data_IF_688088523720
#
_entry.id   IF_688088523720
#
_cell.length_a   1.000
_cell.length_b   1.000
_cell.length_c   1.000
_cell.angle_alpha   90.00
_cell.angle_beta   90.00
_cell.angle_gamma   90.00
#
_symmetry.space_group_name_H-M   'P 1'
#
loop_
_entity.id
_entity.type
_entity.pdbx_description
1 polymer ?
#
# COMPACT_ATOMS: atom_id res chain seq x y z
N UNK A 1 -4.15 8.75 -3.63
CA UNK A 1 -4.33 8.66 -2.07
C UNK A 1 -3.35 9.20 -1.66
N UNK A 2 -3.27 9.79 -0.01
CA UNK A 2 -2.33 10.07 0.27
C UNK A 2 -1.43 8.60 1.24
N UNK A 3 0.05 8.96 1.17
CA UNK A 3 0.81 7.67 2.24
C UNK A 3 0.13 7.91 3.37
N UNK A 4 -0.25 6.87 4.12
CA UNK A 4 -0.42 6.57 5.21
C UNK A 4 0.50 6.97 6.24
N UNK A 5 1.66 7.36 5.70
CA UNK A 5 3.00 7.08 6.79
C UNK A 5 3.61 8.52 6.28
N UNK A 6 3.73 8.87 5.45
CA UNK A 6 4.30 10.31 5.20
C UNK A 6 3.37 11.45 4.61
N UNK A 7 2.33 11.25 4.28
CA UNK A 7 0.95 12.36 4.03
C UNK A 7 1.15 12.45 2.68
N UNK A 8 2.46 12.02 2.00
CA UNK A 8 2.75 12.37 0.66
C UNK A 8 1.92 11.69 -0.46
N UNK A 9 1.40 11.92 -1.97
CA UNK A 9 0.51 11.68 -2.86
C UNK A 9 1.45 11.29 -3.58
N UNK A 10 2.70 10.74 -4.10
CA UNK A 10 3.56 9.71 -4.50
C UNK A 10 3.41 8.67 -4.25
N UNK A 11 2.45 7.73 -4.56
CA UNK A 11 1.95 6.73 -4.61
C UNK A 11 2.14 6.10 -5.73
N UNK A 12 2.71 4.78 -6.35
CA UNK A 12 2.56 4.44 -7.70
C UNK A 12 1.76 2.39 -6.88
N UNK A 13 0.84 2.07 -8.20
CA UNK A 13 -0.20 1.33 -7.64
C UNK A 13 1.27 -0.03 -8.07
N UNK A 14 1.45 -0.88 -7.37
CA UNK A 14 2.45 -2.20 -7.71
C UNK A 14 1.58 -3.11 -7.97
N UNK A 15 1.95 -4.19 -9.26
CA UNK A 15 0.76 -5.11 -9.05
C UNK A 15 2.00 -6.53 -8.88
N UNK A 16 1.47 -6.87 -7.33
CA UNK A 16 1.95 -8.40 -7.39
C UNK A 16 1.24 -9.58 -7.92
N UNK A 17 1.83 -10.24 -8.66
CA UNK A 17 1.36 -11.28 -9.30
C UNK A 17 1.55 -12.66 -8.25
N UNK A 18 1.47 -12.25 -6.95
CA UNK A 18 1.74 -14.09 -6.23
C UNK A 18 0.23 -14.52 -6.22
N UNK A 19 -0.06 -15.41 -6.64
CA UNK A 19 -1.45 -16.73 -6.49
C UNK A 19 -2.41 -16.12 -4.78
N UNK A 20 -3.25 -15.61 -4.95
CA UNK A 20 -3.97 -15.26 -4.01
C UNK A 20 -4.30 -13.29 -3.96
N UNK A 21 -3.40 -12.49 -4.79
CA UNK A 21 -3.19 -11.32 -4.98
C UNK A 21 -4.05 -10.85 -5.85
N UNK A 22 -5.31 -11.40 -6.57
CA UNK A 22 -5.53 -10.08 -7.61
C UNK A 22 -5.56 -8.52 -7.47
N UNK A 23 -4.75 -7.94 -8.25
CA UNK A 23 -4.90 -6.96 -8.44
C UNK A 23 -6.11 -6.25 -8.35
N UNK A 24 -6.96 -6.78 -9.03
CA UNK A 24 -8.52 -5.70 -8.73
C UNK A 24 -9.31 -5.72 -7.42
N UNK A 25 -8.71 -6.84 -6.65
CA UNK A 25 -9.53 -6.67 -5.25
C UNK A 25 -8.24 -6.03 -4.24
N UNK A 26 -7.55 -6.00 -4.41
CA UNK A 26 -6.70 -4.98 -3.32
C UNK A 26 -5.29 -4.90 -3.64
N UNK A 27 -5.49 -3.44 -4.57
CA UNK A 27 -4.09 -3.13 -5.31
C UNK A 27 -3.00 -2.80 -4.00
N UNK A 28 -1.87 -3.46 -4.33
CA UNK A 28 -0.50 -2.79 -3.36
C UNK A 28 -0.55 -1.90 -4.03
N UNK A 29 -0.02 -0.79 -3.05
CA UNK A 29 0.50 0.62 -3.37
C UNK A 29 1.87 0.66 -2.71
N UNK A 30 2.70 1.19 -3.31
CA UNK A 30 4.12 1.84 -2.72
C UNK A 30 4.59 3.31 -2.67
N UNK A 31 4.70 4.23 -1.67
CA UNK A 31 5.53 5.14 -1.79
C UNK A 31 6.66 6.04 -2.32
N UNK A 32 6.44 6.38 -3.23
CA UNK A 32 8.16 6.69 -3.53
C UNK A 32 8.81 7.75 -2.72
N UNK A 33 7.90 8.43 -2.26
CA UNK A 33 8.66 9.33 -0.82
C UNK A 33 9.51 8.23 0.45
N UNK A 34 9.17 7.33 0.98
CA UNK A 34 9.55 6.98 2.09
C UNK A 34 9.05 5.59 1.95
N UNK A 35 8.96 4.68 0.62
CA UNK A 35 9.39 3.42 0.08
C UNK A 35 8.07 2.58 1.18
N UNK A 36 7.32 3.08 1.72
CA UNK A 36 6.06 2.29 2.24
C UNK A 36 5.56 1.43 1.25
N UNK A 37 5.15 -0.19 1.44
CA UNK A 37 4.34 -0.65 0.99
C UNK A 37 3.46 -0.89 1.66
N UNK A 38 2.06 -0.86 1.19
CA UNK A 38 0.72 -1.41 1.57
C UNK A 38 -0.51 -1.16 0.92
N UNK A 39 -1.75 -1.81 1.03
CA UNK A 39 -2.80 -1.81 0.11
C UNK A 39 -4.33 -1.46 1.08
N UNK A 40 -5.11 -1.46 0.37
CA UNK A 40 -6.49 -1.14 1.63
C UNK A 40 -6.95 -2.74 0.84
N UNK A 41 -7.43 -3.28 2.28
CA UNK A 41 -8.71 -4.45 1.96
C UNK A 41 -9.42 -4.12 2.84
N UNK A 42 -10.87 -4.94 2.04
CA UNK A 42 -12.01 -4.83 3.55
C UNK A 42 -12.11 -6.09 4.46
N UNK A 43 -12.13 -5.80 5.79
CA UNK A 43 -12.06 -6.47 6.81
C UNK A 43 -13.37 -6.25 7.35
N UNK A 44 -14.22 -7.57 7.37
CA UNK A 44 -15.70 -7.17 8.11
C UNK A 44 -16.68 -5.85 7.77
N UNK A 45 -16.48 -5.28 6.36
CA UNK A 45 -17.10 -4.63 5.74
C UNK A 45 -16.62 -3.45 5.73
N UNK A 46 -15.37 -3.02 6.20
CA UNK A 46 -14.57 -1.46 6.43
C UNK A 46 -13.29 -1.45 5.94
N UNK A 47 -12.95 -0.65 5.41
CA UNK A 47 -11.40 -0.53 4.77
C UNK A 47 -10.60 -0.22 5.85
N UNK A 48 -9.86 -1.19 5.29
CA UNK A 48 -8.25 -1.38 6.64
C UNK A 48 -6.87 -1.45 5.77
N UNK A 49 -6.03 -0.21 6.47
CA UNK A 49 -4.84 -0.55 5.51
C UNK A 49 -3.92 -1.62 6.30
N UNK A 50 -3.66 -2.04 5.20
CA UNK A 50 -2.47 -3.28 5.39
C UNK A 50 -1.26 -2.96 4.91
N UNK A 51 -0.36 -3.41 6.00
CA UNK A 51 0.89 -2.56 5.83
C UNK A 51 1.80 -4.15 5.55
N UNK A 52 2.50 -4.20 4.10
CA UNK A 52 2.81 -5.39 3.87
C UNK A 52 4.73 -4.85 3.94
N UNK A 53 5.17 -3.51 3.66
CA UNK A 53 6.53 -3.23 4.06
C UNK A 53 6.10 -2.01 4.90
N UNK A 54 7.48 -1.61 5.57
CA UNK A 54 7.37 -0.54 7.15
C UNK A 54 8.27 0.21 5.88
N UNK A 55 8.07 1.69 6.10
CA UNK A 55 8.53 2.63 5.66
C UNK A 55 10.14 2.86 5.59
N UNK A 56 10.88 2.89 4.90
CA UNK A 56 12.31 3.13 5.45
C UNK A 56 12.52 4.42 5.47
N UNK A 57 13.18 4.87 6.48
CA UNK A 57 13.34 6.34 7.44
C UNK A 57 14.87 6.48 6.21
N UNK A 58 14.51 7.53 5.63
CA UNK A 58 15.77 8.26 4.27
C UNK A 58 16.15 9.32 5.60
N UNK A 59 17.01 8.66 6.35
CA UNK A 59 18.01 10.09 6.90
C UNK A 59 18.58 10.55 6.14
#
# INVERSE_FOLDING_TARGET
>A
MKCPNCGNRTSVEIDIHSEGFTAEESPVKECGACGLVWRIRMVKGAPEIDIIKAAEKKD
#
